data_IF_885881886528
#
_entry.id   IF_885881886528
#
_cell.length_a   1.000
_cell.length_b   1.000
_cell.length_c   1.000
_cell.angle_alpha   90.00
_cell.angle_beta   90.00
_cell.angle_gamma   90.00
#
_symmetry.space_group_name_H-M   'P 1'
#
loop_
_entity.id
_entity.type
_entity.pdbx_description
1 polymer ?
#
# COMPACT_ATOMS: atom_id res chain seq x y z
N UNK A 1 -6.22 -2.24 -14.68
CA UNK A 1 -6.30 -3.82 -14.02
C UNK A 1 -7.28 -3.74 -12.71
N UNK A 2 -7.76 -5.13 -12.42
CA UNK A 2 -8.88 -5.53 -11.13
C UNK A 2 -7.88 -5.32 -10.09
N UNK A 3 -7.95 -5.05 -9.02
CA UNK A 3 -7.19 -5.14 -7.85
C UNK A 3 -7.29 -6.47 -7.34
N UNK A 4 -5.75 -7.38 -6.86
CA UNK A 4 -6.29 -8.36 -6.58
C UNK A 4 -6.02 -8.54 -5.22
N UNK A 5 -6.35 -9.32 -4.15
CA UNK A 5 -6.10 -10.02 -2.83
C UNK A 5 -4.90 -10.61 -2.69
N UNK A 6 -4.13 -10.51 -1.98
CA UNK A 6 -2.75 -11.10 -1.94
C UNK A 6 -1.72 -10.91 -2.63
N UNK A 7 -1.69 -9.33 -3.52
CA UNK A 7 -0.65 -8.51 -4.52
C UNK A 7 -0.26 -8.25 -3.92
N UNK A 8 -0.16 -7.29 -3.07
CA UNK A 8 0.86 -6.21 -2.09
C UNK A 8 1.11 -5.13 -3.08
N UNK A 9 0.99 -5.00 -3.78
CA UNK A 9 1.71 -4.37 -5.00
C UNK A 9 1.87 -2.72 -4.70
N UNK A 10 0.14 -2.06 -4.40
CA UNK A 10 -0.11 -1.31 -3.52
C UNK A 10 0.66 -0.86 -2.20
N UNK A 11 1.07 -1.68 -1.95
CA UNK A 11 1.86 -1.58 -0.11
C UNK A 11 3.53 -1.50 -0.47
N UNK A 12 3.78 -1.83 -2.00
CA UNK A 12 5.17 -1.90 -2.17
C UNK A 12 5.84 -1.23 -3.50
N UNK A 13 4.78 -1.22 -4.48
CA UNK A 13 5.69 -0.50 -5.69
C UNK A 13 5.65 1.63 -5.51
N UNK A 14 4.69 1.50 -4.51
CA UNK A 14 4.46 3.05 -5.00
C UNK A 14 5.30 3.96 -4.18
N UNK A 15 5.71 5.05 -4.49
CA UNK A 15 6.42 6.10 -3.17
C UNK A 15 4.99 6.69 -2.50
N UNK A 16 5.05 6.80 -1.47
CA UNK A 16 4.03 7.50 -0.46
C UNK A 16 4.75 8.87 0.21
N UNK A 17 4.67 10.09 0.08
CA UNK A 17 5.14 10.83 1.08
C UNK A 17 4.12 11.66 1.93
N UNK A 18 3.12 10.84 2.47
CA UNK A 18 2.34 11.63 3.18
C UNK A 18 2.47 9.80 4.46
N UNK A 19 2.65 10.60 5.61
CA UNK A 19 2.51 9.30 7.02
C UNK A 19 2.00 8.06 6.60
N UNK A 20 2.19 6.97 6.64
CA UNK A 20 1.59 5.77 7.16
C UNK A 20 1.35 5.10 8.94
N UNK A 21 0.98 4.93 9.12
CA UNK A 21 1.09 4.41 10.78
C UNK A 21 2.08 3.65 10.50
N UNK A 22 3.32 3.78 11.36
CA UNK A 22 4.31 2.82 11.81
C UNK A 22 5.65 3.27 10.76
N UNK A 23 5.12 4.77 10.04
CA UNK A 23 5.76 4.95 8.74
C UNK A 23 5.71 6.56 8.97
N UNK A 24 6.25 7.47 9.80
CA UNK A 24 5.74 8.73 10.08
C UNK A 24 6.41 9.87 8.17
N UNK A 25 7.88 9.30 8.31
CA UNK A 25 8.41 9.51 7.14
C UNK A 25 7.72 9.35 5.58
N UNK A 26 6.61 8.56 5.28
CA UNK A 26 5.46 7.84 4.12
C UNK A 26 6.84 6.35 3.89
N UNK A 27 6.76 6.08 2.66
CA UNK A 27 7.01 4.78 1.83
C UNK A 27 7.80 5.36 1.03
N UNK A 28 9.09 4.91 0.74
CA UNK A 28 10.26 4.83 -0.91
C UNK A 28 9.35 3.81 -1.54
N UNK A 29 9.31 3.73 -3.22
CA UNK A 29 8.58 2.78 -3.68
C UNK A 29 9.87 2.02 -4.00
N UNK A 30 9.13 0.44 -4.11
CA UNK A 30 10.00 -0.80 -3.86
C UNK A 30 10.29 -1.49 -2.75
N UNK A 31 9.86 -0.43 -1.38
CA UNK A 31 10.36 -0.82 0.17
C UNK A 31 8.99 -1.03 0.11
N UNK A 32 8.53 -2.07 0.75
CA UNK A 32 8.17 -2.90 2.07
C UNK A 32 7.30 -1.99 3.20
N UNK A 33 5.64 -1.59 2.91
CA UNK A 33 5.15 -0.98 3.51
C UNK A 33 5.45 -2.37 5.41
N UNK A 34 5.00 -1.31 6.11
CA UNK A 34 5.19 -2.27 7.80
C UNK A 34 3.93 -2.57 7.94
N UNK A 35 2.89 -2.24 7.19
CA UNK A 35 1.31 -3.24 7.42
C UNK A 35 0.84 -3.60 6.28
N UNK A 36 1.77 -4.33 5.82
CA UNK A 36 1.74 -5.70 4.69
C UNK A 36 1.91 -6.48 5.29
N UNK A 37 1.36 -7.33 5.75
CA UNK A 37 1.80 -8.92 6.37
C UNK A 37 2.71 -10.16 5.64
N UNK A 38 2.45 -11.06 6.08
CA UNK A 38 3.20 -12.39 5.43
C UNK A 38 2.53 -12.68 4.29
N UNK A 39 1.22 -12.80 4.36
CA UNK A 39 0.26 -13.19 3.36
C UNK A 39 -0.38 -11.82 2.11
N UNK A 40 0.61 -10.91 2.56
CA UNK A 40 0.67 -9.86 1.32
C UNK A 40 -0.95 -9.31 1.27
N UNK A 41 -1.55 -8.92 2.25
CA UNK A 41 -2.37 -8.63 2.74
C UNK A 41 -2.58 -7.43 3.55
N UNK A 42 -3.22 -6.03 3.35
CA UNK A 42 -3.04 -4.71 3.99
C UNK A 42 -3.54 -4.83 5.44
N UNK A 43 -2.55 -4.86 6.55
CA UNK A 43 -3.44 -4.98 7.33
C UNK A 43 -4.29 -3.84 8.23
N UNK A 44 -5.01 -2.47 7.29
CA UNK A 44 -5.69 -1.43 7.81
C UNK A 44 -6.78 -1.77 6.77
N UNK A 45 -6.40 -2.59 5.49
CA UNK A 45 -7.84 -2.76 4.64
C UNK A 45 -8.74 -2.53 5.18
N UNK A 46 -10.06 -1.72 5.05
CA UNK A 46 -11.15 -1.48 5.72
C UNK A 46 -11.54 -0.37 6.70
N UNK A 47 -10.04 -0.15 7.51
CA UNK A 47 -9.82 0.30 8.61
C UNK A 47 -9.82 1.60 8.90
N UNK A 48 -10.18 2.58 9.59
CA UNK A 48 -9.88 4.22 9.71
C UNK A 48 -8.94 4.43 9.56
N UNK A 49 -8.08 4.37 10.23
CA UNK A 49 -6.71 4.45 10.16
C UNK A 49 -5.68 4.63 8.86
N UNK A 50 -6.45 4.00 7.80
CA UNK A 50 -5.52 3.60 6.24
C UNK A 50 -5.65 5.03 5.56
N UNK A 51 -4.81 4.99 5.56
CA UNK A 51 -4.02 6.95 4.64
C UNK A 51 -4.82 7.12 3.47
N UNK A 52 -5.64 8.35 3.27
CA UNK A 52 -6.02 8.90 2.17
C UNK A 52 -5.80 8.43 0.68
N UNK A 53 -4.06 8.46 0.74
CA UNK A 53 -3.44 8.11 -0.33
C UNK A 53 -3.68 6.32 -0.75
N UNK A 54 -4.04 5.67 0.27
CA UNK A 54 -3.97 3.92 0.13
C UNK A 54 -5.40 3.92 -0.10
N UNK A 55 -6.34 4.88 0.35
CA UNK A 55 -7.70 4.63 -0.31
C UNK A 55 -8.12 4.79 -1.74
N UNK A 56 -7.18 6.05 -2.12
CA UNK A 56 -7.90 6.30 -2.88
C UNK A 56 -6.48 6.03 -4.37
N UNK A 57 -5.59 4.62 -4.28
CA UNK A 57 -4.83 4.61 -4.83
C UNK A 57 -5.90 3.24 -5.70
N UNK A 58 -5.78 3.48 -6.87
CA UNK A 58 -6.00 2.52 -8.01
C UNK A 58 -4.87 1.50 -8.93
N UNK A 59 -5.68 0.97 -9.10
CA UNK A 59 -4.70 -1.08 -10.15
C UNK A 59 -4.20 -0.33 -10.96
N UNK A 60 -2.41 0.14 -11.61
CA UNK A 60 -2.52 0.53 -12.78
C UNK A 60 -1.22 -0.59 -13.42
N UNK A 61 -0.93 -0.46 -14.87
CA UNK A 61 -0.36 -1.26 -15.27
C UNK A 61 1.46 -1.33 -14.55
N UNK A 62 1.51 0.37 -14.58
CA UNK A 62 3.42 0.30 -13.93
C UNK A 62 3.47 -0.58 -12.42
N UNK A 63 2.46 -0.43 -11.53
CA UNK A 63 2.22 -1.08 -10.00
C UNK A 63 2.58 -2.62 -10.19
N UNK A 64 0.91 -3.15 -11.02
CA UNK A 64 0.88 -4.36 -10.85
C UNK A 64 1.28 -5.95 -11.36
N UNK A 65 1.73 -5.05 -12.79
CA UNK A 65 2.51 -5.96 -13.44
C UNK A 65 1.94 -7.51 -14.60
#
# INVERSE_FOLDING_TARGET
>A
MICRSGCGACCIAPSISSPIPGMLQGKPAGVRCVQLDEQNQCRLFGQPERPQVCISLQASADMCG
#
